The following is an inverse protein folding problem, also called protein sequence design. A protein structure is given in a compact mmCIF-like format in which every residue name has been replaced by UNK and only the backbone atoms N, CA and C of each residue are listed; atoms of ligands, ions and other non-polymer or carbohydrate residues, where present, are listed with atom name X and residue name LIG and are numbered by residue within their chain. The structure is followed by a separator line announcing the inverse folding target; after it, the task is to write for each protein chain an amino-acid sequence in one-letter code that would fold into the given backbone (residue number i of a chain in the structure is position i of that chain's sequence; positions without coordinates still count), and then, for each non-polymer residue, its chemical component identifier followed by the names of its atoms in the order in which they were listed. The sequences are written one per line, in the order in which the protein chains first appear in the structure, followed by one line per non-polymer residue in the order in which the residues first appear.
data_IF_267694043925
#
_entry.id   IF_267694043925
#
_cell.length_a   1.000
_cell.length_b   1.000
_cell.length_c   1.000
_cell.angle_alpha   90.00
_cell.angle_beta   90.00
_cell.angle_gamma   90.00
#
_symmetry.space_group_name_H-M   'P 1'
#
loop_
_entity.id
_entity.type
_entity.pdbx_description
1 polymer ?
#
# COMPACT_ATOMS: atom_id res chain seq x y z
N UNK A 1 3.33 -17.54 3.33
CA UNK A 1 2.40 -16.78 3.84
C UNK A 1 2.40 -15.72 3.14
N UNK A 2 1.50 -14.90 2.44
CA UNK A 2 1.59 -13.64 2.41
C UNK A 2 1.95 -12.18 3.11
N UNK A 3 2.85 -11.87 3.30
CA UNK A 3 3.49 -10.48 4.48
C UNK A 3 2.55 -10.02 4.25
N UNK A 4 1.79 -9.72 5.87
CA UNK A 4 0.91 -9.11 5.98
C UNK A 4 1.48 -7.45 6.56
N UNK A 5 0.84 -6.58 7.40
CA UNK A 5 0.74 -5.13 7.21
C UNK A 5 1.41 -4.99 8.10
N UNK A 6 1.90 -5.70 9.31
CA UNK A 6 2.59 -5.44 10.09
C UNK A 6 4.30 -5.07 9.95
N UNK A 7 5.40 -4.25 10.48
CA UNK A 7 6.50 -3.72 9.98
C UNK A 7 7.54 -5.43 10.17
N UNK A 8 7.09 -6.35 10.63
CA UNK A 8 7.52 -7.64 10.47
C UNK A 8 7.23 -8.47 9.23
N UNK A 9 6.29 -8.45 8.78
CA UNK A 9 5.29 -9.13 8.13
C UNK A 9 4.62 -9.83 8.58
N UNK A 10 4.42 -9.97 10.16
CA UNK A 10 3.48 -11.11 10.44
C UNK A 10 2.01 -10.81 10.44
N UNK A 11 1.40 -10.03 9.89
CA UNK A 11 0.12 -9.20 10.26
C UNK A 11 -0.59 -8.48 11.61
N UNK A 12 -1.60 -8.31 11.30
CA UNK A 12 -2.12 -7.60 12.31
C UNK A 12 -3.25 -8.11 13.20
N UNK A 13 -3.10 -7.99 14.33
CA UNK A 13 -4.27 -8.81 15.64
C UNK A 13 -5.45 -7.90 15.11
N UNK A 14 -6.71 -8.76 15.05
CA UNK A 14 -8.20 -8.22 14.77
C UNK A 14 -9.09 -9.03 15.88
N UNK A 15 -9.35 -8.24 16.50
CA UNK A 15 -10.95 -8.79 17.39
C UNK A 15 -11.73 -9.00 16.80
N UNK A 16 -12.09 -10.13 16.40
CA UNK A 16 -13.03 -10.76 15.68
C UNK A 16 -14.87 -11.17 16.72
N UNK A 17 -15.82 -10.49 16.44
CA UNK A 17 -17.03 -10.63 17.70
C UNK A 17 -18.14 -11.15 16.50
N UNK A 18 -18.50 -12.58 16.77
CA UNK A 18 -19.31 -13.26 16.09
C UNK A 18 -20.69 -13.43 17.02
N UNK A 19 -21.37 -13.48 16.08
CA UNK A 19 -23.12 -13.95 16.73
C UNK A 19 -23.06 -15.68 16.08
N UNK A 20 -23.11 -16.51 16.93
CA UNK A 20 -23.05 -17.92 16.56
C UNK A 20 -24.36 -18.81 17.28
N UNK A 21 -24.58 -19.60 16.83
CA UNK A 21 -26.27 -20.03 17.20
C UNK A 21 -25.97 -20.55 19.03
N UNK A 22 -25.04 -21.22 19.37
CA UNK A 22 -24.21 -21.06 20.91
C UNK A 22 -24.15 -19.61 21.68
N UNK A 23 -24.07 -18.98 20.97
CA UNK A 23 -24.10 -17.16 21.47
C UNK A 23 -23.06 -16.72 21.35
N UNK A 24 -22.30 -15.77 21.81
CA UNK A 24 -21.10 -14.38 21.49
C UNK A 24 -19.47 -15.27 20.97
N UNK A 25 -19.09 -15.31 19.96
CA UNK A 25 -17.60 -16.24 19.93
C UNK A 25 -17.03 -14.82 19.76
N UNK A 26 -16.10 -14.69 20.57
CA UNK A 26 -14.88 -13.69 20.02
C UNK A 26 -13.62 -14.42 20.53
N UNK A 27 -12.46 -13.97 18.95
CA UNK A 27 -11.36 -14.41 19.08
C UNK A 27 -10.65 -13.68 18.29
N UNK A 28 -9.05 -13.42 18.66
CA UNK A 28 -8.42 -12.87 18.08
C UNK A 28 -7.54 -13.49 16.66
N UNK A 29 -8.10 -13.08 15.77
CA UNK A 29 -7.65 -13.44 14.15
C UNK A 29 -6.23 -12.48 14.11
N UNK A 30 -5.60 -13.35 13.44
CA UNK A 30 -4.40 -12.76 12.32
C UNK A 30 -4.52 -12.29 10.74
N UNK A 31 -4.62 -10.82 10.87
CA UNK A 31 -5.06 -10.40 9.32
C UNK A 31 -3.51 -10.50 8.58
N UNK A 32 -3.42 -11.18 7.76
CA UNK A 32 -2.43 -11.28 6.55
C UNK A 32 -3.18 -11.30 4.81
N UNK A 33 -3.66 -9.39 5.04
CA UNK A 33 -3.81 -9.31 3.84
C UNK A 33 -2.04 -9.27 2.79
N UNK A 34 -2.70 -9.41 1.14
CA UNK A 34 -1.81 -9.41 0.55
C UNK A 34 -1.43 -8.20 -0.10
N UNK A 35 -0.23 -7.50 -0.45
CA UNK A 35 0.05 -6.36 -0.79
C UNK A 35 -0.53 -5.59 -2.24
N UNK A 36 -1.17 -6.37 -3.10
CA UNK A 36 -2.63 -5.55 -3.60
C UNK A 36 -3.86 -5.02 -2.37
N UNK A 37 -3.86 -5.70 -1.88
CA UNK A 37 -4.76 -5.62 -0.80
C UNK A 37 -5.11 -4.38 0.51
N UNK A 38 -3.21 -4.80 0.51
CA UNK A 38 -2.61 -3.56 1.59
C UNK A 38 -2.44 -2.27 0.44
N UNK A 39 -2.16 -1.63 -0.23
CA UNK A 39 -2.56 -1.02 -1.56
C UNK A 39 -4.06 -0.40 -1.50
N UNK A 40 -4.85 -1.52 -1.82
CA UNK A 40 -6.35 -1.57 -2.44
C UNK A 40 -6.79 -0.58 -0.76
N UNK A 41 -6.31 -0.97 0.62
CA UNK A 41 -6.85 -0.61 1.57
C UNK A 41 -5.80 0.34 2.84
N UNK A 42 -4.77 0.46 1.91
CA UNK A 42 -4.26 1.94 2.57
C UNK A 42 -5.11 3.28 2.43
N UNK A 43 -4.73 3.91 3.29
CA UNK A 43 -5.23 5.53 3.28
C UNK A 43 -4.93 6.52 3.99
N UNK A 44 -3.32 6.24 4.51
CA UNK A 44 -1.98 7.24 4.30
C UNK A 44 -2.33 8.57 3.12
N UNK A 45 -2.29 9.35 3.75
CA UNK A 45 -2.26 10.95 2.45
C UNK A 45 -1.19 10.72 1.34
N UNK A 46 -0.07 10.26 1.50
CA UNK A 46 1.50 10.32 0.54
C UNK A 46 1.43 8.91 -0.11
N UNK A 47 0.53 8.10 0.08
CA UNK A 47 0.55 6.78 -0.79
C UNK A 47 -0.96 6.94 -1.48
N UNK A 48 -1.78 7.80 -0.91
CA UNK A 48 -3.12 7.74 -1.60
C UNK A 48 -2.60 8.96 -2.86
N UNK A 49 -2.03 10.02 -2.31
CA UNK A 49 -1.75 10.50 -3.58
C UNK A 49 -1.21 10.12 -4.60
N UNK A 50 -0.16 9.00 -4.66
CA UNK A 50 1.16 8.79 -5.16
C UNK A 50 0.10 7.54 -5.91
N UNK A 51 -0.75 6.96 -5.43
CA UNK A 51 -1.54 6.11 -5.74
C UNK A 51 -2.88 6.49 -6.59
N UNK A 52 -3.19 7.56 -6.28
CA UNK A 52 -3.87 8.45 -7.52
C UNK A 52 -3.28 9.30 -9.00
N UNK A 53 -2.38 9.54 -8.81
CA UNK A 53 -1.48 9.73 -9.82
C UNK A 53 -1.29 8.82 -10.58
N UNK A 54 -0.84 7.73 -9.97
CA UNK A 54 -0.25 6.45 -11.20
C UNK A 54 -2.11 5.90 -11.42
N UNK A 55 -2.51 5.99 -10.41
CA UNK A 55 -4.59 5.56 -11.15
C UNK A 55 -4.53 6.19 -12.51
N UNK A 56 -4.58 7.91 -12.42
CA UNK A 56 -4.98 9.00 -13.44
C UNK A 56 -3.89 8.20 -14.68
N UNK A 57 -2.98 7.78 -14.83
CA UNK A 57 -1.87 7.70 -16.04
C UNK A 57 -2.46 6.24 -16.26
N UNK A 58 -2.26 4.90 -15.70
CA UNK A 58 -2.68 3.80 -16.01
C UNK A 58 -3.64 3.20 -15.80
N UNK A 59 -4.52 3.64 -15.20
CA UNK A 59 -5.93 2.62 -14.60
C UNK A 59 -5.52 2.07 -13.16
N UNK A 60 -6.70 1.81 -12.13
CA UNK A 60 -6.30 1.55 -10.56
C UNK A 60 -5.89 0.52 -10.78
N UNK A 61 -6.04 -0.67 -11.86
CA UNK A 61 -5.33 -2.55 -11.83
C UNK A 61 -3.73 -1.92 -12.03
N UNK A 62 -3.25 -1.62 -12.36
CA UNK A 62 -1.88 -1.52 -13.12
C UNK A 62 -1.38 -0.47 -11.93
N UNK A 63 -1.60 0.57 -11.44
CA UNK A 63 -1.32 1.16 -10.84
C UNK A 63 -1.21 0.39 -9.12
N UNK A 64 -1.95 -0.28 -8.92
CA UNK A 64 -2.16 -0.82 -7.72
C UNK A 64 -0.66 -2.52 -8.26
N UNK A 65 -1.00 -3.40 -8.73
CA UNK A 65 0.38 -4.34 -9.46
C UNK A 65 1.86 -3.26 -9.48
N UNK A 66 2.06 -2.01 -10.13
CA UNK A 66 3.47 -1.62 -9.84
C UNK A 66 3.58 -0.72 -8.43
N UNK A 67 2.63 -0.53 -8.04
CA UNK A 67 2.96 -0.36 -6.35
C UNK A 67 3.02 -1.44 -5.14
N UNK A 68 2.13 -3.01 -5.98
CA UNK A 68 2.50 -4.11 -5.15
C UNK A 68 3.72 -4.31 -5.16
N UNK A 69 3.91 -4.40 -5.94
CA UNK A 69 5.69 -4.98 -6.79
C UNK A 69 7.22 -3.86 -6.05
N UNK A 70 6.61 -2.78 -5.79
CA UNK A 70 7.95 -1.93 -5.57
C UNK A 70 7.84 -1.71 -3.98
N UNK A 71 6.48 -1.84 -3.69
CA UNK A 71 6.21 -1.97 -2.08
C UNK A 71 5.82 -2.89 -1.39
N UNK A 72 5.87 -3.64 -1.18
CA UNK A 72 5.52 -4.88 -0.99
C UNK A 72 4.41 -5.48 0.15
N UNK A 73 5.12 -3.98 1.46
CA UNK A 73 4.32 -3.58 2.78
C UNK A 73 3.29 -2.52 2.58
N UNK A 74 2.65 -2.47 1.06
CA UNK A 74 1.75 -1.53 1.22
C UNK A 74 1.70 0.06 1.35
N UNK A 75 3.17 0.30 1.23
CA UNK A 75 3.81 2.33 1.91
C UNK A 75 4.79 2.31 1.53
N UNK A 76 4.72 3.34 0.52
CA UNK A 76 6.04 4.14 -0.16
C UNK A 76 6.33 5.76 0.84
N UNK A 77 5.60 5.98 2.04
CA UNK A 77 5.39 6.86 3.23
C UNK A 77 6.67 7.15 3.10
N UNK A 78 7.39 6.39 3.52
CA UNK A 78 9.03 6.46 4.35
C UNK A 78 9.85 7.06 3.05
N UNK A 79 9.99 6.38 1.97
CA UNK A 79 10.78 6.57 0.94
C UNK A 79 10.41 8.34 0.23
N UNK A 80 9.08 8.32 0.25
CA UNK A 80 8.73 9.96 -0.24
C UNK A 80 9.22 10.57 1.14
N UNK A 81 9.06 10.92 2.78
CA UNK A 81 9.57 11.38 3.55
C UNK A 81 10.85 11.49 3.10
N UNK A 82 11.83 10.66 3.04
CA UNK A 82 13.01 10.62 3.01
C UNK A 82 13.62 11.19 1.82
N UNK A 83 12.93 11.28 0.28
CA UNK A 83 13.03 11.97 -0.56
C UNK A 83 12.61 13.72 -0.17
N UNK A 84 11.83 13.59 0.44
CA UNK A 84 10.93 15.33 0.79
C UNK A 84 12.27 15.65 1.67
N UNK A 85 12.87 15.68 2.85
CA UNK A 85 13.53 16.02 3.12
C UNK A 85 15.19 16.05 2.79
N UNK A 86 15.15 15.22 1.65
CA UNK A 86 16.82 15.55 0.43
C UNK A 86 16.44 16.56 -0.16
N UNK A 87 15.29 16.99 -1.30
CA UNK A 87 14.90 17.67 -1.75
C UNK A 87 13.84 18.37 -1.51
N UNK A 88 14.12 19.95 -1.57
CA UNK A 88 12.79 21.01 -1.19
C UNK A 88 12.13 21.56 -2.43
N UNK A 89 11.53 20.17 -2.86
CA UNK A 89 10.47 19.62 -4.56
C UNK A 89 9.30 19.36 -3.82
N UNK A 90 8.60 20.32 -3.98
CA UNK A 90 7.00 20.33 -3.99
C UNK A 90 6.43 18.86 -4.24
N UNK A 91 6.96 18.31 -5.56
CA UNK A 91 7.01 17.37 -6.83
C UNK A 91 7.83 15.69 -6.71
N UNK A 92 8.08 15.43 -5.51
CA UNK A 92 8.42 14.04 -4.89
C UNK A 92 7.35 12.85 -5.33
N UNK A 93 6.48 13.60 -5.38
CA UNK A 93 4.92 11.88 -5.76
C UNK A 93 5.17 11.90 -7.08
N UNK A 94 5.41 12.86 -7.71
CA UNK A 94 4.81 12.79 -9.58
C UNK A 94 6.61 12.58 -10.11
N UNK A 95 7.55 12.82 -9.59
CA UNK A 95 8.56 12.42 -9.92
C UNK A 95 8.63 10.21 -9.50
N UNK A 96 8.76 10.54 -8.26
CA UNK A 96 8.03 9.10 -8.15
C UNK A 96 7.59 7.70 -8.63
N UNK A 97 6.19 8.34 -9.32
CA UNK A 97 5.42 7.90 -10.10
C UNK A 97 5.29 7.81 -11.45
N UNK A 98 6.42 8.62 -11.84
CA UNK A 98 7.11 8.73 -13.25
C UNK A 98 7.91 7.90 -13.10
N UNK A 99 9.08 7.61 -12.14
CA UNK A 99 10.12 6.66 -12.34
C UNK A 99 9.41 5.49 -12.12
N UNK A 100 8.56 5.19 -11.32
CA UNK A 100 7.90 3.78 -11.30
C UNK A 100 7.29 3.71 -12.59
N UNK A 101 6.91 4.54 -13.82
CA UNK A 101 6.18 3.76 -14.88
C UNK A 101 7.31 3.61 -15.79
N UNK A 102 8.43 4.14 -15.37
CA UNK A 102 9.55 4.14 -16.56
C UNK A 102 10.05 2.63 -16.45
N UNK A 103 10.52 2.23 -14.97
CA UNK A 103 10.80 0.79 -14.46
C UNK A 103 9.87 -0.60 -15.05
N UNK A 104 8.75 -0.05 -16.03
CA UNK A 104 8.32 -1.11 -16.07
C UNK A 104 8.55 -1.08 -18.22
N UNK A 105 8.92 -0.26 -18.28
CA UNK A 105 9.55 -0.26 -19.63
C UNK A 105 8.86 0.68 -20.52
N UNK A 106 7.96 1.53 -19.98
CA UNK A 106 7.10 2.66 -20.81
C UNK A 106 8.03 3.53 -20.41
N UNK A 107 8.37 4.29 -21.87
CA UNK A 107 8.83 5.68 -21.95
C UNK A 107 7.60 6.83 -22.09
N UNK A 108 7.31 7.27 -21.42
CA UNK A 108 6.12 8.19 -20.90
C UNK A 108 6.95 9.80 -22.02
#
# INVERSE_FOLDING_TARGET
MPEGPAPDGSGVPVLGVFRVKSGTLARILKFTVGPLELWALNSSPKDSALRKTLTNKLGSVRARKILAENFPRGSATSLIEHRAGQHNSDNVIEELASELIRKQGYNL
#
